data_IF_109622634863
#
_entry.id   IF_109622634863
#
_cell.length_a   1.000
_cell.length_b   1.000
_cell.length_c   1.000
_cell.angle_alpha   90.00
_cell.angle_beta   90.00
_cell.angle_gamma   90.00
#
_symmetry.space_group_name_H-M   'P 1'
#
loop_
_entity.id
_entity.type
_entity.pdbx_description
1 polymer ?
#
# COMPACT_ATOMS: atom_id res chain seq x y z
N UNK A 1 1.31 -10.02 -1.63
CA UNK A 1 -0.03 -9.14 -0.98
C UNK A 1 -0.49 -10.30 -1.48
N UNK A 2 -1.97 -10.51 -0.95
CA UNK A 2 -3.12 -10.97 -1.13
C UNK A 2 -4.03 -10.05 -0.72
N UNK A 3 -5.12 -9.88 -2.24
CA UNK A 3 -6.54 -8.92 -1.44
C UNK A 3 -7.40 -9.82 -1.27
N UNK A 4 -8.26 -9.26 -0.82
CA UNK A 4 -9.39 -10.05 0.20
C UNK A 4 -10.72 -8.97 -0.37
N UNK A 5 -11.59 -9.39 -1.07
CA UNK A 5 -12.94 -8.34 -1.70
C UNK A 5 -13.88 -8.66 -1.00
N UNK A 6 -14.30 -9.73 -0.09
CA UNK A 6 -14.71 -9.80 0.51
C UNK A 6 -14.43 -9.31 2.47
N UNK A 7 -13.27 -7.95 2.11
CA UNK A 7 -13.41 -7.18 3.48
C UNK A 7 -13.71 -6.01 3.07
N UNK A 8 -13.23 -5.85 2.00
CA UNK A 8 -13.38 -4.01 1.38
C UNK A 8 -13.77 -4.09 0.02
N UNK A 9 -15.18 -4.38 -0.85
CA UNK A 9 -15.44 -4.48 -1.78
C UNK A 9 -14.98 -3.44 -2.46
N UNK A 10 -15.05 -2.01 -2.21
CA UNK A 10 -14.85 -1.05 -2.88
C UNK A 10 -13.63 -0.75 -2.82
N UNK A 11 -12.62 -0.64 -1.76
CA UNK A 11 -11.10 -0.87 -1.29
C UNK A 11 -10.72 -1.78 -2.54
N UNK A 12 -11.15 -3.23 -2.52
CA UNK A 12 -10.24 -4.20 -3.56
C UNK A 12 -10.60 -3.83 -4.72
N UNK A 13 -12.12 -3.18 -5.24
CA UNK A 13 -12.04 -3.01 -6.93
C UNK A 13 -11.20 -1.48 -7.37
N UNK A 14 -10.96 -0.73 -6.31
CA UNK A 14 -9.93 0.59 -6.37
C UNK A 14 -8.77 -0.06 -6.08
N UNK A 15 -7.86 -0.46 -5.39
CA UNK A 15 -6.43 -1.42 -5.47
C UNK A 15 -6.08 -2.04 -6.23
N UNK A 16 -7.11 -3.05 -6.90
CA UNK A 16 -6.84 -3.97 -7.88
C UNK A 16 -6.93 -2.76 -9.34
N UNK A 17 -7.71 -2.22 -9.71
CA UNK A 17 -7.87 -1.37 -10.73
C UNK A 17 -6.53 -0.64 -10.74
N UNK A 18 -6.18 0.29 -9.81
CA UNK A 18 -4.94 0.73 -9.65
C UNK A 18 -3.70 0.21 -9.73
N UNK A 19 -3.18 -1.16 -9.46
CA UNK A 19 -2.47 -2.08 -9.61
C UNK A 19 -2.43 -2.28 -10.56
N UNK A 20 -3.39 -2.81 -11.43
CA UNK A 20 -3.07 -3.51 -12.74
C UNK A 20 -2.73 -2.84 -13.92
N UNK A 21 -3.61 -1.02 -13.64
CA UNK A 21 -2.71 0.19 -14.29
C UNK A 21 -1.78 0.55 -14.02
N UNK A 22 -0.86 0.23 -12.86
CA UNK A 22 0.95 0.43 -13.33
C UNK A 22 0.61 1.61 -12.25
N UNK A 23 -0.32 2.61 -11.45
CA UNK A 23 -0.46 3.76 -10.39
C UNK A 23 0.80 3.86 -9.90
N UNK A 24 0.98 2.77 -8.78
CA UNK A 24 2.23 2.53 -8.18
C UNK A 24 3.26 2.27 -8.48
N UNK A 25 3.77 1.91 -9.58
CA UNK A 25 5.15 2.19 -9.94
C UNK A 25 6.10 3.26 -10.05
N UNK A 26 6.80 3.06 -9.48
CA UNK A 26 7.86 4.43 -8.89
C UNK A 26 7.13 5.07 -8.01
N UNK A 27 5.97 4.72 -7.24
CA UNK A 27 5.80 5.52 -6.30
C UNK A 27 6.40 5.47 -4.45
N UNK A 28 6.48 6.43 -4.11
CA UNK A 28 7.53 6.25 -2.90
C UNK A 28 6.48 6.31 -1.61
N UNK A 29 7.68 5.58 -0.45
CA UNK A 29 7.14 6.42 0.62
C UNK A 29 7.06 7.02 1.16
N UNK A 30 6.78 7.87 1.46
CA UNK A 30 6.53 9.44 2.51
C UNK A 30 6.08 9.39 3.86
N UNK A 31 5.79 8.22 4.42
CA UNK A 31 5.29 7.81 5.66
C UNK A 31 6.16 6.50 6.30
N UNK A 32 7.13 6.50 6.97
CA UNK A 32 7.55 5.07 7.36
C UNK A 32 7.82 5.27 8.97
N UNK A 33 6.82 5.09 9.73
CA UNK A 33 6.71 4.85 11.39
C UNK A 33 7.10 3.52 11.90
N UNK A 34 8.09 3.21 12.22
CA UNK A 34 8.28 1.74 13.08
C UNK A 34 7.23 1.25 14.41
N UNK A 35 7.18 0.03 14.08
CA UNK A 35 5.97 -0.08 14.76
C UNK A 35 4.61 0.52 14.90
N UNK A 36 4.40 1.40 13.48
CA UNK A 36 3.15 1.97 13.26
C UNK A 36 2.53 1.64 12.20
N UNK A 37 3.01 2.04 11.02
CA UNK A 37 2.63 1.86 9.77
C UNK A 37 3.71 2.49 8.86
N UNK A 38 3.56 1.65 7.25
CA UNK A 38 4.30 2.84 6.13
C UNK A 38 2.80 3.26 5.37
N UNK A 39 3.52 4.27 4.91
CA UNK A 39 2.43 4.98 3.73
C UNK A 39 2.62 5.60 2.43
N UNK A 40 1.92 5.29 1.12
CA UNK A 40 2.52 5.60 0.14
C UNK A 40 1.35 5.84 -0.60
N UNK A 41 1.27 5.75 -1.95
CA UNK A 41 0.21 5.99 -2.83
C UNK A 41 0.07 7.14 -3.58
N UNK A 42 1.29 8.21 -3.62
CA UNK A 42 1.38 8.92 -4.32
C UNK A 42 1.93 9.01 -5.41
N UNK A 43 1.26 8.89 -6.77
CA UNK A 43 2.06 8.78 -7.94
C UNK A 43 2.16 10.04 -8.56
N UNK A 44 3.34 10.41 -9.80
CA UNK A 44 3.09 11.51 -10.63
C UNK A 44 3.10 11.13 -12.29
N UNK A 45 2.38 10.02 -12.17
CA UNK A 45 1.90 9.91 -13.58
C UNK A 45 1.55 10.73 -14.16
N UNK A 46 1.87 11.10 -15.63
CA UNK A 46 1.57 11.93 -16.68
C UNK A 46 0.29 11.10 -17.28
N UNK A 47 -0.51 10.26 -16.71
CA UNK A 47 -1.67 9.66 -17.47
C UNK A 47 -2.70 9.95 -16.87
N UNK A 48 -3.56 11.13 -17.73
CA UNK A 48 -4.24 12.07 -17.01
C UNK A 48 -5.69 11.11 -16.54
N UNK A 49 -6.22 10.10 -17.09
CA UNK A 49 -7.54 9.35 -16.81
C UNK A 49 -7.21 8.21 -15.98
N UNK A 50 -5.56 7.66 -15.69
CA UNK A 50 -4.91 7.23 -14.57
C UNK A 50 -5.13 8.30 -13.93
N UNK A 51 -4.22 9.15 -13.38
CA UNK A 51 -4.42 10.44 -12.62
C UNK A 51 -6.37 10.91 -12.04
N UNK A 52 -7.01 11.19 -12.77
CA UNK A 52 -8.41 11.27 -12.49
C UNK A 52 -8.81 10.04 -11.79
N UNK A 53 -8.85 8.80 -11.53
CA UNK A 53 -9.32 7.95 -11.75
C UNK A 53 -8.66 8.15 -9.83
N UNK A 54 -7.24 7.93 -9.62
CA UNK A 54 -6.77 7.83 -8.30
C UNK A 54 -6.92 9.19 -7.63
N UNK A 55 -7.58 10.26 -7.97
CA UNK A 55 -7.92 11.72 -6.95
C UNK A 55 -9.34 11.00 -7.15
N UNK A 56 -10.09 10.82 -7.85
CA UNK A 56 -11.40 10.38 -7.33
C UNK A 56 -11.58 9.83 -6.31
N UNK A 57 -12.48 10.30 -5.01
CA UNK A 57 -13.16 8.80 -3.79
C UNK A 57 -13.81 7.78 -4.33
N UNK A 58 -13.87 7.18 -3.37
CA UNK A 58 -14.61 6.17 -3.46
C UNK A 58 -15.52 5.74 -2.25
N UNK A 59 -16.56 5.37 -1.89
CA UNK A 59 -17.79 5.23 -0.97
C UNK A 59 -17.18 4.20 0.27
N UNK A 60 -17.00 4.23 1.76
CA UNK A 60 -16.50 3.53 2.64
C UNK A 60 -16.76 2.20 2.50
N UNK A 61 -16.32 1.51 2.83
CA UNK A 61 -16.75 -0.20 3.18
C UNK A 61 -17.38 -0.09 4.19
N UNK A 62 -17.98 -1.18 4.49
CA UNK A 62 -18.80 -1.30 5.62
C UNK A 62 -17.71 -1.84 7.10
N UNK A 63 -17.81 -1.24 8.02
CA UNK A 63 -16.41 -1.75 8.70
C UNK A 63 -16.43 -3.10 9.15
N UNK A 64 -15.10 -3.32 9.36
CA UNK A 64 -14.54 -5.09 9.84
C UNK A 64 -14.14 -5.08 11.40
N UNK A 65 -15.15 -5.30 12.18
CA UNK A 65 -14.48 -5.35 13.83
C UNK A 65 -14.13 -6.47 14.12
N UNK A 66 -14.50 -7.88 13.09
CA UNK A 66 -13.42 -8.96 13.32
C UNK A 66 -12.58 -9.10 13.01
N UNK A 67 -11.87 -8.07 11.62
CA UNK A 67 -10.36 -7.13 11.66
C UNK A 67 -9.71 -6.68 12.18
N UNK A 68 -10.44 -6.41 13.53
CA UNK A 68 -9.81 -5.03 14.39
C UNK A 68 -8.81 -6.01 15.83
N UNK A 69 -8.08 -5.05 16.64
CA UNK A 69 -6.93 -4.10 15.54
C UNK A 69 -6.42 -4.73 14.62
N UNK A 70 -5.80 -4.12 14.02
CA UNK A 70 -4.95 -4.39 12.28
C UNK A 70 -3.62 -4.83 13.24
N UNK A 71 -3.68 -6.26 12.30
CA UNK A 71 -2.41 -7.21 12.05
C UNK A 71 -1.47 -6.93 11.60
N UNK A 72 -0.10 -6.94 11.86
CA UNK A 72 0.89 -6.72 10.95
C UNK A 72 0.71 -7.34 9.66
N UNK A 73 0.92 -6.59 8.51
CA UNK A 73 1.01 -6.77 7.02
C UNK A 73 -0.54 -6.73 6.59
N UNK A 74 -1.65 -6.40 7.88
CA UNK A 74 -2.83 -5.69 6.74
C UNK A 74 -2.53 -4.45 5.99
N UNK A 75 -3.22 -3.94 4.69
CA UNK A 75 -2.90 -3.14 4.18
C UNK A 75 -4.55 -2.38 3.66
N UNK A 76 -4.43 -0.95 3.94
CA UNK A 76 -5.42 -0.22 4.28
C UNK A 76 -5.59 0.82 3.07
N UNK A 77 -6.56 1.65 2.51
CA UNK A 77 -6.44 3.19 2.24
C UNK A 77 -6.33 3.94 3.31
N UNK A 78 -5.69 4.91 3.74
CA UNK A 78 -5.72 6.67 4.12
C UNK A 78 -7.26 7.33 3.60
N UNK A 79 -7.44 7.89 4.53
CA UNK A 79 -8.59 8.85 4.12
C UNK A 79 -8.57 9.92 5.67
N UNK A 80 -9.21 11.15 4.85
CA UNK A 80 -9.39 11.96 5.92
C UNK A 80 -11.14 12.33 6.35
N UNK A 81 -11.56 11.39 6.42
CA UNK A 81 -13.36 11.91 6.80
C UNK A 81 -14.00 10.43 6.42
N UNK A 82 -15.33 10.30 6.26
CA UNK A 82 -16.39 9.71 5.45
C UNK A 82 -16.22 9.63 4.49
N UNK A 83 -16.25 9.06 3.11
CA UNK A 83 -15.80 8.48 2.08
C UNK A 83 -14.96 9.74 1.11
N UNK A 84 -13.73 9.28 1.89
CA UNK A 84 -12.13 10.34 1.54
C UNK A 84 -11.40 9.98 0.48
N UNK A 85 -11.37 8.30 0.57
CA UNK A 85 -10.06 6.92 0.27
C UNK A 85 -10.40 7.36 -0.91
N UNK A 86 -8.79 7.86 -1.81
CA UNK A 86 -8.23 7.88 -3.06
C UNK A 86 -7.39 6.53 -3.49
N UNK A 87 -6.51 7.00 -3.65
CA UNK A 87 -4.79 5.94 -3.72
C UNK A 87 -3.99 5.91 -2.91
N UNK A 88 -4.27 6.60 -1.52
CA UNK A 88 -2.79 6.75 -0.56
C UNK A 88 -3.28 5.26 0.40
N UNK A 89 -2.15 4.77 0.45
CA UNK A 89 -2.33 3.40 1.16
C UNK A 89 -1.46 3.06 2.35
N UNK A 90 -1.77 2.23 3.40
CA UNK A 90 -0.64 2.06 4.57
C UNK A 90 -1.03 0.75 4.46
N UNK A 91 0.60 0.08 5.11
CA UNK A 91 0.53 -1.29 5.38
C UNK A 91 1.09 -0.79 7.02
N UNK A 92 0.08 -1.67 8.16
CA UNK A 92 0.33 -1.61 9.54
C UNK A 92 1.99 -2.41 9.97
N UNK A 93 2.31 -2.57 10.70
CA UNK A 93 3.12 -2.62 11.32
C UNK A 93 2.32 -3.67 12.41
N UNK A 94 3.51 -4.28 13.34
CA UNK A 94 3.32 -4.73 14.43
C UNK A 94 2.78 -3.41 15.86
N UNK A 95 1.98 -3.69 16.38
CA UNK A 95 1.62 -2.27 16.99
C UNK A 95 0.82 -0.99 16.61
N UNK A 96 0.46 -1.64 15.19
CA UNK A 96 -0.90 -0.47 14.79
C UNK A 96 -1.90 -0.53 15.55
N UNK A 97 -2.16 -0.74 16.67
CA UNK A 97 -3.60 -0.80 17.47
C UNK A 97 -4.49 0.47 17.34
N UNK A 98 -3.60 1.80 17.15
CA UNK A 98 -4.03 3.05 16.73
C UNK A 98 -5.53 2.77 15.45
N UNK A 99 -5.00 2.11 14.45
CA UNK A 99 -5.63 1.97 13.10
C UNK A 99 -7.32 1.28 12.83
N UNK A 100 -7.91 1.24 12.28
CA UNK A 100 -9.30 0.89 12.07
C UNK A 100 -10.35 1.58 12.64
N UNK A 101 -10.35 2.49 13.85
CA UNK A 101 -11.33 3.20 14.50
C UNK A 101 -12.09 3.89 13.33
N UNK A 102 -11.37 4.11 12.07
CA UNK A 102 -12.55 5.16 11.47
C UNK A 102 -12.96 4.45 10.35
N UNK A 103 -14.46 4.58 10.00
CA UNK A 103 -14.54 3.32 8.87
C UNK A 103 -14.05 3.89 7.58
N UNK A 104 -13.11 4.79 7.21
CA UNK A 104 -12.24 4.56 5.80
C UNK A 104 -10.98 4.04 5.95
N UNK A 105 -10.59 3.33 7.14
CA UNK A 105 -9.80 2.13 7.25
C UNK A 105 -10.05 0.95 7.20
N UNK A 106 -10.97 0.10 7.00
CA UNK A 106 -11.53 -0.86 6.54
C UNK A 106 -10.22 -1.49 5.33
N UNK A 107 -9.48 -2.84 6.03
CA UNK A 107 -8.51 -3.34 4.73
C UNK A 107 -9.09 -4.08 3.89
N UNK A 108 -8.14 -4.50 3.09
CA UNK A 108 -8.44 -4.51 1.70
C UNK A 108 -7.73 -5.56 1.36
N UNK A 109 -6.43 -6.38 2.47
CA UNK A 109 -5.75 -7.55 1.76
C UNK A 109 -4.68 -7.38 2.93
N UNK A 110 -3.77 -8.37 2.92
CA UNK A 110 -2.88 -8.35 3.45
C UNK A 110 -1.24 -8.50 2.61
N UNK A 111 -0.04 -8.39 3.23
CA UNK A 111 1.06 -8.85 3.45
C UNK A 111 1.53 -10.57 3.83
N UNK A 112 1.12 -10.93 2.78
CA UNK A 112 1.38 -13.09 2.98
C UNK A 112 2.93 -13.18 3.15
N UNK A 113 3.72 -12.52 2.46
CA UNK A 113 5.29 -13.05 2.10
C UNK A 113 6.07 -11.57 2.07
N UNK A 114 7.22 -11.47 2.33
CA UNK A 114 7.95 -10.28 2.24
C UNK A 114 7.84 -9.61 3.09
N UNK A 115 7.26 -9.47 4.18
CA UNK A 115 6.97 -8.55 5.22
C UNK A 115 8.35 -7.99 5.84
N UNK A 116 9.88 -8.72 5.89
CA UNK A 116 10.84 -8.76 6.46
C UNK A 116 11.41 -7.57 5.03
N UNK A 117 11.21 -7.30 4.23
CA UNK A 117 11.70 -6.65 3.25
C UNK A 117 10.71 -5.04 3.64
N UNK A 118 9.66 -4.85 3.95
CA UNK A 118 8.72 -3.86 4.26
C UNK A 118 9.38 -3.39 5.30
N UNK A 119 10.05 -4.30 6.67
CA UNK A 119 10.63 -4.11 8.06
C UNK A 119 11.99 -3.03 7.69
N UNK A 120 12.33 -3.83 6.52
CA UNK A 120 14.01 -2.74 6.02
C UNK A 120 13.82 -1.23 5.00
N UNK A 121 12.53 -1.02 5.64
CA UNK A 121 12.31 0.23 4.97
C UNK A 121 12.71 1.21 5.44
N UNK A 122 13.64 2.55 5.20
CA UNK A 122 14.43 3.55 5.79
C UNK A 122 13.35 4.63 6.20
N UNK A 123 13.38 4.44 8.09
CA UNK A 123 12.86 5.34 8.56
C UNK A 123 12.96 6.72 8.41
N UNK A 124 12.32 7.51 8.24
CA UNK A 124 12.21 8.90 8.30
C UNK A 124 11.21 9.67 9.29
N UNK A 125 10.37 8.72 9.95
CA UNK A 125 9.59 9.09 11.16
C UNK A 125 7.88 9.48 10.39
N UNK A 126 7.45 10.06 11.45
CA UNK A 126 5.93 10.75 10.65
C UNK A 126 6.50 11.85 9.63
N UNK A 127 4.97 11.97 9.10
CA UNK A 127 4.89 13.62 8.09
C UNK A 127 5.32 14.69 8.78
N UNK A 128 5.60 15.51 8.10
CA UNK A 128 5.96 17.16 8.82
C UNK A 128 4.56 17.85 9.13
N UNK A 129 4.52 18.34 10.45
CA UNK A 129 5.66 18.38 11.19
C UNK A 129 6.29 17.56 12.35
N UNK A 130 5.78 16.44 12.41
CA UNK A 130 6.06 15.60 13.28
C UNK A 130 7.12 14.57 13.03
N UNK A 131 7.87 14.70 11.58
CA UNK A 131 8.66 13.68 11.18
C UNK A 131 9.72 14.36 10.43
N UNK A 132 10.61 13.34 9.47
CA UNK A 132 11.38 14.05 8.69
C UNK A 132 10.97 13.37 6.72
N UNK A 133 9.75 12.75 7.04
CA UNK A 133 9.52 12.13 5.76
C UNK A 133 9.31 12.96 4.59
N UNK A 134 9.50 12.82 3.02
CA UNK A 134 8.87 13.02 2.06
C UNK A 134 7.47 13.92 2.38
N UNK A 135 7.43 15.34 1.58
CA UNK A 135 6.04 16.13 2.12
C UNK A 135 5.34 15.63 0.67
N UNK A 136 4.12 15.28 1.18
CA UNK A 136 2.89 14.75 -0.33
C UNK A 136 2.59 16.32 -0.99
N UNK A 137 2.76 17.52 -0.40
CA UNK A 137 2.13 18.49 -1.67
C UNK A 137 3.37 18.64 -2.67
N UNK A 138 4.37 18.74 -2.33
CA UNK A 138 5.91 18.49 -3.30
C UNK A 138 5.64 17.32 -4.03
N UNK A 139 5.67 15.92 -3.86
CA UNK A 139 5.08 14.72 -4.66
C UNK A 139 4.10 14.73 -5.31
N UNK A 140 3.08 15.59 -5.12
CA UNK A 140 1.92 15.54 -6.22
C UNK A 140 1.94 17.04 -6.99
N UNK A 141 3.19 18.01 -7.04
CA UNK A 141 2.99 19.16 -7.55
C UNK A 141 4.15 19.03 -8.63
N UNK A 142 5.15 18.55 -7.76
CA UNK A 142 6.65 18.70 -9.05
C UNK A 142 7.34 17.04 -9.08
N UNK A 143 6.57 15.91 -8.43
CA UNK A 143 6.54 14.55 -9.00
C UNK A 143 8.35 14.54 -8.60
N UNK A 144 8.87 14.06 -9.75
CA UNK A 144 10.04 12.96 -9.63
C UNK A 144 11.04 14.15 -9.55
N UNK A 145 11.15 15.64 -9.70
CA UNK A 145 11.83 16.66 -9.72
C UNK A 145 12.38 16.51 -7.93
N UNK A 146 11.30 16.78 -7.29
CA UNK A 146 10.92 16.74 -5.45
C UNK A 146 11.59 15.67 -5.52
N UNK A 147 11.21 14.14 -5.68
CA UNK A 147 11.72 13.17 -5.27
C UNK A 147 13.17 13.01 -5.35
N UNK A 148 13.48 13.36 -6.73
CA UNK A 148 15.14 13.15 -7.01
C UNK A 148 16.05 14.31 -5.66
N UNK A 149 15.44 14.97 -5.68
CA UNK A 149 15.82 16.49 -4.64
C UNK A 149 16.42 15.42 -3.32
N UNK A 150 15.05 14.85 -2.79
CA UNK A 150 15.03 14.39 -1.50
C UNK A 150 16.03 13.70 -1.11
N UNK A 151 16.21 12.53 -2.27
CA UNK A 151 16.69 11.38 -2.88
C UNK A 151 18.14 11.53 -2.56
N UNK A 152 18.58 12.90 -3.06
CA UNK A 152 19.60 13.19 -3.19
C UNK A 152 20.34 13.58 -1.42
N UNK A 153 19.84 13.86 -0.38
CA UNK A 153 19.92 14.45 0.92
C UNK A 153 19.59 12.85 1.88
N UNK A 154 18.93 12.50 1.59
CA UNK A 154 18.41 10.63 2.48
C UNK A 154 17.77 9.63 1.51
N UNK A 155 18.02 8.30 1.81
CA UNK A 155 17.45 7.29 1.21
C UNK A 155 15.93 7.48 1.52
N UNK A 156 15.67 7.44 0.11
CA UNK A 156 14.18 7.83 -0.27
C UNK A 156 13.80 5.92 -0.93
N UNK A 157 12.70 5.02 -0.63
CA UNK A 157 12.49 4.08 -0.45
C UNK A 157 11.62 3.98 -1.78
N UNK A 158 11.40 2.94 -2.52
CA UNK A 158 10.23 3.16 -3.59
C UNK A 158 9.37 1.99 -3.91
N UNK A 159 8.10 1.85 -4.10
CA UNK A 159 7.34 0.56 -5.01
C UNK A 159 8.22 0.40 -6.51
N UNK A 160 9.03 -0.04 -6.80
CA UNK A 160 9.86 0.10 -8.25
C UNK A 160 8.68 -0.45 -9.00
N UNK A 161 7.86 -1.54 -9.03
CA UNK A 161 7.35 -2.12 -9.63
C UNK A 161 5.30 -3.11 -8.99
N UNK A 162 4.49 -3.23 -9.41
CA UNK A 162 3.61 -3.80 -9.15
C UNK A 162 3.43 -5.10 -9.95
N UNK A 163 3.55 -6.47 -9.76
CA UNK A 163 3.14 -7.27 -10.67
C UNK A 163 1.46 -8.29 -10.54
N UNK A 164 1.06 -8.61 -11.06
CA UNK A 164 -0.45 -8.71 -10.91
C UNK A 164 0.11 -10.25 -11.25
N UNK A 165 -0.41 -11.48 -10.22
CA UNK A 165 0.63 -13.04 -10.19
C UNK A 165 -1.13 -13.61 -10.51
N UNK A 166 -1.11 -14.37 -11.45
CA UNK A 166 -1.79 -15.37 -11.90
C UNK A 166 -1.78 -16.68 -10.75
N UNK A 167 -2.92 -17.23 -10.66
CA UNK A 167 -3.45 -17.95 -9.74
C UNK A 167 -2.51 -19.37 -9.58
N UNK A 168 -1.49 -19.61 -10.61
CA UNK A 168 -0.63 -20.88 -11.16
C UNK A 168 0.76 -20.18 -10.22
N UNK A 169 0.49 -18.92 -10.09
CA UNK A 169 2.22 -18.84 -9.39
C UNK A 169 1.91 -19.23 -7.80
N UNK A 170 0.80 -18.98 -7.23
CA UNK A 170 0.91 -19.17 -5.31
C UNK A 170 1.42 -20.81 -5.20
N UNK A 171 0.71 -22.11 -6.06
CA UNK A 171 1.30 -23.36 -6.08
C UNK A 171 2.73 -23.15 -6.30
N UNK A 172 3.70 -22.52 -7.06
CA UNK A 172 5.15 -22.57 -7.22
C UNK A 172 5.28 -21.93 -5.68
N UNK A 173 5.04 -21.37 -5.33
CA UNK A 173 5.42 -20.67 -4.09
C UNK A 173 5.42 -21.40 -2.81
N UNK A 174 4.27 -22.69 -2.67
CA UNK A 174 3.84 -23.49 -2.10
C UNK A 174 4.95 -24.86 -2.20
N UNK A 175 5.20 -25.16 -3.27
CA UNK A 175 6.07 -25.95 -3.76
C UNK A 175 7.33 -26.16 -3.16
N UNK A 176 7.98 -24.31 -3.69
CA UNK A 176 8.69 -23.95 -3.39
C UNK A 176 9.36 -23.97 -1.62
N UNK A 177 8.04 -23.58 -0.84
CA UNK A 177 8.41 -23.88 0.53
C UNK A 177 7.97 -24.87 1.67
N UNK A 178 7.48 -26.03 0.43
CA UNK A 178 7.16 -27.52 1.08
C UNK A 178 6.06 -27.29 2.53
N UNK A 179 5.28 -26.28 1.74
CA UNK A 179 4.06 -26.01 2.58
C UNK A 179 2.84 -26.29 1.96
N UNK A 180 2.04 -27.43 2.32
CA UNK A 180 0.73 -27.42 0.87
C UNK A 180 -0.10 -27.11 1.97
N UNK A 181 -0.89 -25.43 2.02
CA UNK A 181 -1.77 -24.82 2.09
C UNK A 181 -2.87 -24.87 1.24
N UNK A 182 -3.72 -25.38 0.73
CA UNK A 182 -4.77 -25.60 0.23
C UNK A 182 -5.30 -23.93 -0.01
N UNK A 183 -4.31 -23.39 -1.02
CA UNK A 183 -5.11 -22.07 -1.46
C UNK A 183 -6.52 -22.24 -1.95
N UNK A 184 -7.90 -21.45 -1.05
CA UNK A 184 -8.80 -21.94 -1.34
C UNK A 184 -9.50 -20.70 -2.29
N UNK A 185 -10.22 -20.73 -2.98
CA UNK A 185 -11.12 -19.88 -4.30
C UNK A 185 -10.64 -19.71 -5.62
N UNK A 186 -10.76 -19.74 -6.46
CA UNK A 186 -10.43 -19.62 -7.97
C UNK A 186 -10.72 -17.79 -8.32
N UNK A 187 -10.55 -16.94 -7.00
CA UNK A 187 -10.72 -15.37 -7.29
C UNK A 187 -9.58 -14.61 -6.68
N UNK A 188 -8.49 -15.30 -5.99
CA UNK A 188 -7.30 -14.56 -4.79
C UNK A 188 -6.06 -13.91 -5.93
N UNK A 189 -6.32 -12.24 -6.42
CA UNK A 189 -5.54 -11.75 -7.12
C UNK A 189 -4.67 -11.90 -6.28
N UNK A 190 -2.98 -12.23 -6.75
CA UNK A 190 -2.03 -11.99 -5.63
C UNK A 190 -1.19 -10.68 -6.66
N UNK A 191 -0.68 -10.19 -5.70
CA UNK A 191 0.48 -8.62 -5.99
C UNK A 191 1.63 -9.23 -5.53
N UNK A 192 2.50 -9.30 -6.68
CA UNK A 192 3.76 -9.22 -6.25
C UNK A 192 4.74 -7.64 -6.32
N UNK A 193 5.10 -6.74 -4.82
CA UNK A 193 5.33 -5.72 -5.53
C UNK A 193 7.46 -5.92 -5.04
N UNK A 194 7.57 -4.95 -5.59
CA UNK A 194 9.20 -5.15 -5.84
C UNK A 194 9.62 -3.77 -5.36
N UNK A 195 10.08 -4.00 -4.19
CA UNK A 195 10.57 -2.35 -3.35
C UNK A 195 12.34 -2.21 -3.90
N UNK A 196 12.54 -1.18 -4.26
CA UNK A 196 14.24 -0.57 -4.25
C UNK A 196 14.90 0.28 -3.49
N UNK A 197 15.31 -0.44 -2.29
CA UNK A 197 16.27 0.67 -1.37
C UNK A 197 16.69 1.56 -1.81
N UNK A 198 16.48 3.23 -1.57
CA UNK A 198 17.63 4.47 -1.46
C UNK A 198 18.45 4.01 -1.12
N UNK A 199 19.88 5.15 -1.81
CA UNK A 199 21.04 4.95 -1.62
C UNK A 199 21.33 6.27 -0.96
#
# INVERSE_FOLDING_TARGET
MVLHREWSPQGYARAKSLFERGYYDHSHFFRVVPHFLVQFGISYTTDVELKRLAQSTIPDDPKREDLMPFREGMISFAGSGPNSRTSQLFIAYEGAGGLGNSPWETPFGEVVDGMENVRKLYSYGDMPPWGKGPEQGPIRNQGSSYVEEVSSQKSIDDVSRIYVVGPGWLALIDVWRGSFCSAGGEEDVVFLFLFRQGK
#
